data_IF_674656460083
#
_entry.id   IF_674656460083
#
_cell.length_a   1.000
_cell.length_b   1.000
_cell.length_c   1.000
_cell.angle_alpha   90.00
_cell.angle_beta   90.00
_cell.angle_gamma   90.00
#
_symmetry.space_group_name_H-M   'P 1'
#
loop_
_entity.id
_entity.type
_entity.pdbx_description
1 polymer ?
#
# COMPACT_ATOMS: atom_id res chain seq x y z
N UNK A 1 -10.83 29.34 6.14
CA UNK A 1 -11.21 27.79 5.85
C UNK A 1 -11.33 27.05 7.16
N UNK A 2 -11.73 26.50 8.07
CA UNK A 2 -11.44 25.29 9.21
C UNK A 2 -10.41 24.56 8.51
N UNK A 3 -9.74 24.11 9.57
CA UNK A 3 -8.77 23.04 8.93
C UNK A 3 -9.60 21.89 9.23
N UNK A 4 -10.03 21.70 8.14
CA UNK A 4 -10.55 19.71 7.80
C UNK A 4 -10.11 18.94 8.21
N UNK A 5 -10.91 18.20 9.98
CA UNK A 5 -10.04 17.64 11.10
C UNK A 5 -9.76 16.80 9.91
N UNK A 6 -8.36 16.13 9.95
CA UNK A 6 -8.22 14.92 8.70
C UNK A 6 -8.41 13.84 9.32
N UNK A 7 -9.23 12.86 8.58
CA UNK A 7 -10.16 11.89 9.33
C UNK A 7 -8.86 10.85 8.89
N UNK A 8 -8.32 10.29 9.98
CA UNK A 8 -7.05 9.02 9.62
C UNK A 8 -7.99 7.53 10.10
N UNK A 9 -8.18 6.35 9.00
CA UNK A 9 -9.23 5.42 9.60
C UNK A 9 -8.37 4.29 9.01
N UNK A 10 -8.26 3.07 9.29
CA UNK A 10 -7.90 2.06 8.18
C UNK A 10 -8.70 1.44 6.95
N UNK A 11 -7.65 1.74 5.72
CA UNK A 11 -8.23 1.40 4.49
C UNK A 11 -9.03 0.40 4.53
N UNK A 12 -10.77 0.50 3.93
CA UNK A 12 -11.58 -0.31 3.73
C UNK A 12 -11.39 -1.55 2.88
N UNK A 13 -10.65 -0.55 1.59
CA UNK A 13 -10.47 -1.41 -0.06
C UNK A 13 -9.34 -2.51 0.25
N UNK A 14 -8.70 -2.74 1.47
CA UNK A 14 -7.11 -3.71 1.26
C UNK A 14 -7.50 -5.18 1.18
N UNK A 15 -7.35 -5.55 0.51
CA UNK A 15 -7.68 -7.40 0.10
C UNK A 15 -6.50 -7.73 0.02
N UNK A 16 -5.02 -7.62 0.61
CA UNK A 16 -3.69 -7.91 0.38
C UNK A 16 -2.94 -7.11 1.10
N UNK A 17 -1.97 -7.98 1.66
CA UNK A 17 -0.84 -7.56 2.28
C UNK A 17 -0.48 -8.44 3.11
N UNK A 18 0.76 -8.23 4.33
CA UNK A 18 0.45 -8.84 5.34
C UNK A 18 0.04 -7.89 6.65
N UNK A 19 -0.50 -8.55 7.68
CA UNK A 19 -1.56 -7.82 9.05
C UNK A 19 -0.60 -6.45 9.54
N UNK A 20 0.49 -7.00 9.22
CA UNK A 20 1.58 -5.55 9.66
C UNK A 20 1.71 -4.45 8.95
N UNK A 21 1.08 -4.60 7.58
CA UNK A 21 1.06 -3.76 6.35
C UNK A 21 -0.49 -3.30 6.32
N UNK A 22 -0.93 -2.94 7.37
CA UNK A 22 -2.08 -2.67 7.57
C UNK A 22 -2.45 -1.01 6.70
N UNK A 23 -3.01 -0.33 5.87
CA UNK A 23 -2.90 0.43 5.01
C UNK A 23 -4.07 1.41 6.10
N UNK A 24 -3.28 2.86 5.61
CA UNK A 24 -4.38 3.78 6.25
C UNK A 24 -4.93 4.65 5.78
N UNK A 25 -6.39 5.07 5.47
CA UNK A 25 -6.54 6.20 4.71
C UNK A 25 -6.69 7.49 4.98
N UNK A 26 -6.53 8.87 4.46
CA UNK A 26 -6.89 9.91 4.76
C UNK A 26 -7.71 10.75 3.88
N UNK A 27 -9.02 10.63 4.40
CA UNK A 27 -10.44 11.53 3.83
C UNK A 27 -10.71 10.71 3.00
N UNK A 28 -10.64 9.49 2.64
CA UNK A 28 -11.25 8.26 1.43
C UNK A 28 -10.31 8.82 0.23
N UNK A 29 -9.14 9.94 0.23
CA UNK A 29 -8.68 10.95 -0.68
C UNK A 29 -7.04 10.21 -0.64
N UNK A 30 -6.13 9.36 -0.02
CA UNK A 30 -5.05 9.16 0.41
C UNK A 30 -4.74 7.99 0.86
N UNK A 31 -3.85 7.34 0.53
CA UNK A 31 -3.44 5.48 1.25
C UNK A 31 -2.35 6.24 1.78
N UNK A 32 -1.40 5.61 3.19
CA UNK A 32 -0.90 5.63 3.68
C UNK A 32 0.17 4.38 4.27
N UNK A 33 0.82 3.68 3.08
CA UNK A 33 1.71 3.35 3.56
C UNK A 33 2.79 2.72 4.35
N UNK A 34 2.38 2.19 5.78
CA UNK A 34 3.94 2.30 6.85
C UNK A 34 5.11 1.56 6.09
N UNK A 35 6.02 1.75 7.08
CA UNK A 35 7.17 0.78 6.64
C UNK A 35 7.73 0.29 7.91
N UNK A 36 7.34 -1.14 7.38
CA UNK A 36 7.69 -2.49 7.90
C UNK A 36 8.39 -2.85 7.94
N UNK A 37 9.45 -2.73 7.25
CA UNK A 37 10.65 -3.43 6.73
C UNK A 37 11.17 -2.19 6.20
N UNK A 38 12.59 -1.92 6.76
CA UNK A 38 13.49 -0.64 6.40
C UNK A 38 13.73 -0.65 5.49
N UNK A 39 14.46 -2.17 4.52
CA UNK A 39 15.22 -2.59 2.71
C UNK A 39 13.86 -1.95 1.96
N UNK A 40 12.84 -2.55 2.11
CA UNK A 40 11.63 -2.85 1.14
C UNK A 40 10.95 -1.48 1.08
N UNK A 41 10.40 -0.83 1.93
CA UNK A 41 10.56 0.86 2.64
C UNK A 41 11.04 1.60 1.39
N UNK A 42 12.59 1.10 2.11
CA UNK A 42 13.74 2.44 0.88
C UNK A 42 13.54 2.20 -0.54
N UNK A 43 13.64 0.92 -0.89
CA UNK A 43 13.83 0.40 -2.34
C UNK A 43 12.08 1.11 -3.11
N UNK A 44 10.89 0.99 -2.27
CA UNK A 44 9.62 1.44 -2.81
C UNK A 44 9.58 2.73 -2.89
N UNK A 45 10.06 3.15 -2.13
CA UNK A 45 10.26 5.16 -2.04
C UNK A 45 11.27 5.57 -2.72
N UNK A 46 12.11 5.25 -3.24
CA UNK A 46 13.14 5.04 -4.50
C UNK A 46 12.17 5.06 -5.36
N UNK A 47 12.12 3.81 -5.46
CA UNK A 47 11.31 3.60 -6.80
C UNK A 47 10.28 4.31 -7.57
N UNK A 48 9.36 4.99 -6.45
CA UNK A 48 8.22 6.16 -6.79
C UNK A 48 8.97 7.34 -6.86
N UNK A 49 10.32 7.60 -6.17
CA UNK A 49 10.91 8.85 -6.41
C UNK A 49 11.29 9.08 -8.20
N UNK A 50 12.34 7.86 -8.14
CA UNK A 50 12.75 7.55 -9.31
C UNK A 50 12.12 8.04 -10.48
N UNK A 51 10.62 7.48 -10.63
CA UNK A 51 9.81 7.38 -11.87
C UNK A 51 9.27 8.83 -12.04
N UNK A 52 8.84 9.66 -11.16
CA UNK A 52 8.69 11.19 -11.49
C UNK A 52 10.09 12.11 -11.52
N UNK A 53 11.27 11.47 -11.39
CA UNK A 53 12.13 12.25 -12.23
C UNK A 53 12.39 12.08 -13.63
N UNK A 54 11.47 10.84 -14.81
CA UNK A 54 11.82 10.53 -15.76
C UNK A 54 10.61 10.79 -16.62
N UNK A 55 10.99 12.22 -16.54
CA UNK A 55 10.00 12.69 -17.91
C UNK A 55 9.98 12.51 -19.27
N UNK A 56 10.86 12.15 -19.70
CA UNK A 56 10.99 11.92 -21.14
C UNK A 56 11.28 10.93 -21.64
N UNK A 57 11.07 9.92 -20.89
CA UNK A 57 10.61 8.31 -20.64
C UNK A 57 9.51 7.93 -21.34
N UNK A 58 9.36 7.76 -22.33
CA UNK A 58 7.71 6.92 -23.07
C UNK A 58 7.78 5.71 -22.16
N UNK A 59 8.67 4.77 -21.73
CA UNK A 59 7.88 3.85 -20.61
C UNK A 59 7.63 4.07 -19.00
N UNK A 60 8.03 5.46 -18.66
CA UNK A 60 7.87 6.16 -17.48
C UNK A 60 6.52 5.06 -16.77
N UNK A 61 6.38 4.25 -15.70
CA UNK A 61 5.03 4.00 -15.04
C UNK A 61 4.01 4.63 -14.66
N UNK A 62 4.78 5.96 -14.54
CA UNK A 62 3.68 6.99 -13.71
C UNK A 62 2.49 7.07 -14.06
N UNK A 63 1.89 6.51 -15.44
CA UNK A 63 0.37 6.52 -15.43
C UNK A 63 -0.19 5.47 -15.03
N UNK A 64 0.63 4.34 -15.00
CA UNK A 64 0.49 3.22 -14.22
C UNK A 64 0.60 2.68 -12.95
N UNK A 65 1.23 3.71 -11.90
CA UNK A 65 0.72 3.31 -10.80
C UNK A 65 0.35 4.60 -9.81
N UNK A 66 -0.35 4.94 -8.51
CA UNK A 66 -0.80 5.43 -7.95
C UNK A 66 0.17 7.13 -7.58
N UNK A 67 -0.28 7.82 -8.07
CA UNK A 67 0.41 9.10 -7.47
C UNK A 67 1.02 9.18 -6.52
N UNK A 68 2.46 9.57 -6.17
CA UNK A 68 3.32 9.54 -5.20
C UNK A 68 3.11 11.10 -4.46
N UNK A 69 2.85 11.30 -3.71
CA UNK A 69 2.78 12.41 -2.95
C UNK A 69 4.06 12.90 -1.71
N UNK A 70 4.62 11.68 -1.51
CA UNK A 70 5.92 12.05 -0.73
C UNK A 70 5.83 10.95 0.79
N UNK A 71 6.65 11.58 1.59
CA UNK A 71 6.78 10.57 2.68
C UNK A 71 6.22 11.42 4.28
N UNK A 72 5.49 10.95 5.00
CA UNK A 72 5.08 11.59 6.03
C UNK A 72 5.48 10.52 7.05
N UNK A 73 6.12 11.42 8.69
CA UNK A 73 6.19 10.59 9.88
C UNK A 73 4.95 10.49 10.73
N UNK A 74 4.33 9.62 10.84
CA UNK A 74 3.51 10.24 12.06
C UNK A 74 3.42 8.83 13.42
N UNK A 75 3.37 10.10 14.48
CA UNK A 75 3.89 9.25 15.79
C UNK A 75 2.37 9.28 16.00
N UNK A 76 1.81 7.97 17.12
CA UNK A 76 1.45 7.17 17.43
C UNK A 76 -0.30 7.51 17.13
N UNK A 77 -0.12 6.60 15.55
CA UNK A 77 -1.23 6.39 14.56
C UNK A 77 -2.36 5.15 15.23
N UNK A 78 -3.38 5.75 16.46
CA UNK A 78 -4.15 4.82 16.74
C UNK A 78 -5.38 5.35 16.11
N UNK A 79 -5.98 4.38 15.26
CA UNK A 79 -7.48 4.36 14.26
C UNK A 79 -8.32 5.23 14.67
N UNK A 80 -8.34 6.07 16.10
CA UNK A 80 -9.29 7.10 16.23
C UNK A 80 -8.57 8.19 16.08
N UNK A 81 -7.29 9.23 16.71
CA UNK A 81 -6.87 9.89 16.81
C UNK A 81 -5.27 10.01 16.21
N UNK A 82 -5.13 9.73 14.91
CA UNK A 82 -3.54 10.35 14.20
C UNK A 82 -3.46 12.00 13.66
N UNK A 83 -2.89 12.42 14.97
CA UNK A 83 -2.21 13.71 14.55
C UNK A 83 -0.95 13.71 13.27
N UNK A 84 -1.17 14.21 12.18
CA UNK A 84 0.09 14.66 11.40
C UNK A 84 1.25 15.37 12.37
N UNK A 85 2.58 14.83 12.64
CA UNK A 85 3.34 15.16 12.59
C UNK A 85 3.92 15.90 12.06
N UNK A 86 3.81 17.22 11.13
CA UNK A 86 4.38 18.05 10.07
C UNK A 86 6.11 18.73 10.97
N UNK A 87 5.70 18.84 12.47
CA UNK A 87 7.27 19.57 13.19
C UNK A 87 7.39 18.93 14.39
N UNK A 88 8.28 18.75 15.11
CA UNK A 88 9.00 18.67 16.02
C UNK A 88 8.77 17.33 16.67
N UNK A 89 9.99 16.75 16.69
CA UNK A 89 10.30 15.55 17.84
C UNK A 89 10.90 15.89 18.73
N UNK A 90 9.74 15.54 20.22
CA UNK A 90 10.48 15.95 21.49
C UNK A 90 11.25 15.22 21.57
N UNK A 91 12.48 15.05 22.32
CA UNK A 91 13.39 14.61 23.29
C UNK A 91 13.31 13.68 24.08
N UNK A 92 13.00 12.26 23.59
CA UNK A 92 12.86 11.02 24.31
C UNK A 92 11.37 10.56 23.48
N UNK A 93 10.69 11.12 23.10
CA UNK A 93 9.44 10.55 22.55
C UNK A 93 10.19 9.08 21.16
N UNK A 94 9.50 8.13 21.07
CA UNK A 94 9.50 7.45 19.89
C UNK A 94 9.49 8.53 18.74
N UNK A 95 10.74 7.52 17.98
CA UNK A 95 10.77 8.34 16.64
C UNK A 95 9.39 7.70 15.28
N UNK A 96 8.75 8.96 15.43
CA UNK A 96 7.42 8.59 14.08
C UNK A 96 7.53 7.70 13.32
N UNK A 97 6.90 6.68 13.00
CA UNK A 97 7.42 5.79 11.96
C UNK A 97 7.00 6.33 10.51
N UNK A 98 7.94 6.55 9.49
CA UNK A 98 7.75 6.49 8.13
C UNK A 98 6.71 6.17 7.10
N UNK A 99 5.72 6.56 6.68
CA UNK A 99 4.73 6.04 5.43
C UNK A 99 4.92 6.58 3.95
N UNK A 100 4.62 5.95 3.44
CA UNK A 100 4.89 6.43 1.91
C UNK A 100 3.14 6.65 1.66
N UNK A 101 3.01 7.95 1.22
CA UNK A 101 1.75 8.94 0.67
C UNK A 101 1.25 9.12 -0.86
N UNK A 102 0.28 7.59 -0.95
CA UNK A 102 -0.12 7.54 -2.36
C UNK A 102 -1.47 8.03 -2.56
N UNK A 103 -2.00 8.13 -3.71
CA UNK A 103 -3.57 8.87 -3.84
C UNK A 103 -4.30 7.36 -4.06
N UNK A 104 -5.70 7.46 -3.65
CA UNK A 104 -6.56 6.37 -3.05
C UNK A 104 -7.37 6.17 -4.37
N UNK A 105 -7.08 5.10 -5.15
CA UNK A 105 -7.03 4.35 -6.64
C UNK A 105 -8.60 4.38 -6.38
N UNK A 106 -9.47 4.40 -5.16
CA UNK A 106 -10.87 3.75 -5.19
C UNK A 106 -11.39 4.83 -4.79
N UNK A 107 -10.99 6.44 -4.68
CA UNK A 107 -11.74 7.72 -4.67
C UNK A 107 -12.17 7.81 -5.98
N UNK A 108 -13.62 8.52 -5.50
CA UNK A 108 -14.76 8.54 -6.39
C UNK A 108 -15.74 7.50 -7.12
N UNK A 109 -15.09 6.29 -6.80
CA UNK A 109 -16.06 5.09 -6.64
C UNK A 109 -17.13 4.93 -5.50
N UNK A 110 -18.74 5.07 -5.23
CA UNK A 110 -18.86 4.66 -4.35
C UNK A 110 -19.08 3.42 -3.62
N UNK A 111 -19.11 2.23 -4.59
CA UNK A 111 -19.15 0.66 -4.24
C UNK A 111 -18.09 0.27 -4.96
N UNK A 112 -16.75 0.64 -4.58
CA UNK A 112 -15.73 -0.26 -5.38
C UNK A 112 -15.41 -1.63 -5.54
N UNK A 113 -15.22 -2.59 -6.49
CA UNK A 113 -14.72 -3.94 -6.67
C UNK A 113 -13.21 -3.91 -6.91
N UNK A 114 -12.74 -4.55 -6.23
CA UNK A 114 -11.77 -4.49 -6.16
C UNK A 114 -10.41 -5.93 -6.22
N UNK A 115 -9.21 -6.18 -6.78
CA UNK A 115 -8.48 -7.41 -7.06
C UNK A 115 -7.07 -7.07 -7.05
N UNK A 116 -6.44 -7.85 -6.41
CA UNK A 116 -4.93 -7.86 -6.57
C UNK A 116 -4.70 -8.95 -7.01
N UNK A 117 -3.97 -8.62 -7.75
CA UNK A 117 -3.13 -9.52 -9.16
C UNK A 117 -1.64 -9.62 -8.56
N UNK A 118 -1.11 -10.81 -8.09
CA UNK A 118 0.59 -10.71 -8.18
C UNK A 118 0.91 -11.01 -9.27
N UNK A 119 1.91 -10.45 -10.01
CA UNK A 119 2.46 -10.54 -11.24
C UNK A 119 4.13 -10.91 -11.41
N UNK A 120 4.00 -11.85 -12.14
CA UNK A 120 5.74 -12.21 -12.34
C UNK A 120 5.55 -14.30 -12.23
N UNK A 121 6.63 -14.50 -13.01
CA UNK A 121 6.75 -16.32 -13.26
C UNK A 121 7.51 -16.38 -11.65
N UNK A 122 8.34 -15.31 -10.83
CA UNK A 122 8.61 -15.69 -9.64
C UNK A 122 8.77 -14.51 -8.62
N UNK A 123 8.37 -14.26 -7.29
CA UNK A 123 7.57 -14.03 -6.30
C UNK A 123 8.41 -14.03 -5.38
N UNK A 124 9.85 -14.28 -5.43
CA UNK A 124 10.67 -14.13 -4.09
C UNK A 124 11.85 -13.97 -4.66
N UNK A 125 13.05 -12.67 -4.07
CA UNK A 125 14.00 -12.03 -4.57
C UNK A 125 15.08 -13.04 -4.70
N UNK A 126 15.98 -12.92 -5.60
CA UNK A 126 17.28 -13.80 -6.08
C UNK A 126 18.03 -14.58 -4.84
N UNK A 127 18.00 -13.18 -4.08
CA UNK A 127 18.67 -12.93 -2.88
C UNK A 127 18.23 -14.03 -1.11
N UNK A 128 16.50 -14.34 -1.80
CA UNK A 128 15.61 -15.25 -0.95
C UNK A 128 16.89 -16.13 -0.47
N UNK A 129 16.26 -16.82 1.05
CA UNK A 129 17.15 -17.66 1.96
C UNK A 129 16.05 -19.23 0.56
N UNK A 130 16.29 -20.08 1.24
CA UNK A 130 15.83 -21.88 0.44
C UNK A 130 14.52 -21.71 0.86
N UNK A 131 14.29 -21.49 2.18
CA UNK A 131 13.14 -21.42 3.01
C UNK A 131 11.79 -20.80 2.26
N UNK A 132 12.29 -19.25 2.46
CA UNK A 132 11.47 -18.06 1.72
C UNK A 132 11.22 -18.67 0.29
N UNK A 133 12.58 -19.42 -0.52
CA UNK A 133 12.03 -19.69 -1.83
C UNK A 133 10.91 -20.68 -2.09
N UNK A 134 11.20 -21.86 -0.77
CA UNK A 134 10.07 -23.01 -0.82
C UNK A 134 8.45 -22.69 -0.59
N UNK A 135 8.57 -21.54 0.34
CA UNK A 135 7.21 -21.18 0.66
C UNK A 135 6.62 -20.15 0.01
N UNK A 136 7.18 -19.39 -0.96
CA UNK A 136 6.60 -18.84 -1.95
C UNK A 136 6.81 -19.64 -3.15
N UNK A 137 6.69 -21.02 -3.15
CA UNK A 137 6.63 -21.57 -4.49
C UNK A 137 5.23 -22.32 -3.67
N UNK A 138 5.11 -22.75 -2.77
CA UNK A 138 3.88 -23.71 -2.08
C UNK A 138 2.47 -22.99 -1.88
N UNK A 139 2.77 -21.51 -2.17
CA UNK A 139 1.60 -20.58 -1.79
C UNK A 139 0.61 -20.64 -3.12
N UNK A 140 1.47 -20.92 -4.56
CA UNK A 140 0.95 -21.15 -5.43
C UNK A 140 1.78 -21.76 -6.53
N UNK A 141 1.87 -23.11 -6.65
CA UNK A 141 2.83 -23.76 -7.91
C UNK A 141 2.70 -23.44 -8.86
N UNK A 142 1.28 -23.25 -9.44
CA UNK A 142 1.03 -22.55 -11.01
C UNK A 142 2.06 -21.24 -11.07
N UNK A 143 2.54 -20.43 -9.89
CA UNK A 143 3.22 -18.90 -10.41
C UNK A 143 4.03 -19.39 -11.60
N UNK A 144 5.19 -20.03 -11.80
CA UNK A 144 6.07 -20.14 -12.14
C UNK A 144 5.59 -20.16 -14.21
N UNK A 145 4.59 -20.99 -14.38
CA UNK A 145 3.93 -21.23 -15.81
C UNK A 145 2.97 -20.43 -16.34
N UNK A 146 2.16 -19.70 -15.43
CA UNK A 146 1.07 -18.65 -15.38
C UNK A 146 1.56 -17.13 -15.57
N UNK A 147 2.48 -17.04 -14.58
CA UNK A 147 2.89 -15.78 -13.94
C UNK A 147 2.67 -14.63 -13.39
N UNK A 148 1.13 -15.47 -13.17
CA UNK A 148 0.74 -14.43 -12.09
C UNK A 148 -0.55 -15.14 -11.62
N UNK A 149 -1.07 -14.52 -9.96
CA UNK A 149 -2.12 -15.19 -9.21
C UNK A 149 -3.11 -13.98 -9.01
N UNK A 150 -4.34 -14.38 -8.92
CA UNK A 150 -5.13 -13.53 -7.61
C UNK A 150 -4.52 -13.83 -6.61
N UNK A 151 -4.40 -12.79 -5.38
CA UNK A 151 -4.18 -12.41 -4.03
C UNK A 151 -4.76 -12.18 -2.87
N UNK A 152 -6.14 -11.30 -3.41
CA UNK A 152 -7.52 -11.15 -2.91
C UNK A 152 -7.80 -10.29 -3.38
N UNK A 153 -9.13 -10.19 -3.52
CA UNK A 153 -10.45 -9.55 -4.08
C UNK A 153 -12.05 -8.79 -3.11
N UNK A 154 -12.49 -8.28 -3.18
CA UNK A 154 -13.56 -7.55 -2.63
C UNK A 154 -13.92 -7.36 -3.98
N UNK A 155 -15.52 -7.82 -3.44
CA UNK A 155 -16.86 -7.56 -4.74
C UNK A 155 -18.10 -7.51 -3.83
N UNK A 156 -19.00 -6.49 -4.62
CA UNK A 156 -20.15 -6.28 -3.95
C UNK A 156 -20.95 -6.72 -4.84
N UNK A 157 -22.11 -7.62 -3.70
CA UNK A 157 -22.85 -8.42 -4.49
C UNK A 157 -24.18 -7.63 -4.75
N UNK A 158 -24.84 -7.44 -5.81
CA UNK A 158 -25.98 -6.56 -6.03
C UNK A 158 -26.70 -6.83 -5.06
N UNK A 159 -27.66 -8.04 -5.05
CA UNK A 159 -28.74 -8.79 -4.28
C UNK A 159 -28.67 -8.68 -3.71
N UNK A 160 -27.42 -8.61 -2.33
CA UNK A 160 -27.55 -8.82 -0.89
C UNK A 160 -26.94 -7.81 -0.08
N UNK A 161 -26.61 -6.62 -1.04
CA UNK A 161 -25.39 -4.90 -1.00
C UNK A 161 -24.75 -5.65 0.26
N UNK A 162 -23.96 -6.79 -0.02
CA UNK A 162 -22.60 -6.99 1.16
C UNK A 162 -21.86 -7.21 0.05
N UNK A 163 -20.36 -7.52 0.63
CA UNK A 163 -18.91 -7.49 -0.21
C UNK A 163 -18.90 -8.65 0.43
N UNK A 164 -18.31 -9.66 -1.53
CA UNK A 164 -17.88 -11.02 -1.14
C UNK A 164 -16.24 -10.57 -1.16
N UNK A 165 -15.37 -11.45 -0.41
CA UNK A 165 -14.06 -11.03 0.21
C UNK A 165 -13.19 -12.46 0.12
N UNK A 166 -11.95 -12.49 -0.27
CA UNK A 166 -11.05 -13.57 -0.20
C UNK A 166 -9.61 -13.00 -0.27
#
# INVERSE_FOLDING_TARGET
>A
ATPQDMILKGYAHQVAGHKEEALLGINHRLIMKPMVKKDLFARESNFYKQSLQDKHDTNNPTRFIPKFLGILFCGNCSSENAKLLLDSVEPGKQVPLPHIVLEDLTYGYEEPNVIDIKMGTCTFEPTASQQKKDSEVRKYPFQAELGFRITGFKLLEHNSGTYLKA
#
